data_IF_067547402014
#
_entry.id   IF_067547402014
#
_cell.length_a   1.000
_cell.length_b   1.000
_cell.length_c   1.000
_cell.angle_alpha   90.00
_cell.angle_beta   90.00
_cell.angle_gamma   90.00
#
_symmetry.space_group_name_H-M   'P 1'
#
loop_
_entity.id
_entity.type
_entity.pdbx_description
1 polymer ?
#
# COMPACT_ATOMS: atom_id res chain seq x y z
N UNK A 1 9.18 -0.24 -4.79
CA UNK A 1 10.54 0.41 -5.13
C UNK A 1 10.91 0.76 -4.06
N UNK A 2 12.29 0.98 -4.01
CA UNK A 2 13.33 1.20 -2.82
C UNK A 2 14.18 2.18 -3.06
N UNK A 3 14.65 3.16 -3.01
CA UNK A 3 15.27 4.21 -3.35
C UNK A 3 16.19 4.93 -1.97
N UNK A 4 16.96 5.72 -2.55
CA UNK A 4 18.15 6.37 -1.32
C UNK A 4 16.97 7.27 -1.08
N UNK A 5 15.63 7.97 -1.81
CA UNK A 5 15.21 8.52 -1.11
C UNK A 5 13.56 8.12 -0.47
N UNK A 6 13.56 7.15 -0.56
CA UNK A 6 12.32 6.61 0.33
C UNK A 6 13.05 6.00 1.55
N UNK A 7 14.15 5.66 1.27
CA UNK A 7 14.86 5.40 3.00
C UNK A 7 15.26 6.05 3.97
N UNK A 8 15.02 7.40 3.08
CA UNK A 8 15.69 8.70 4.24
C UNK A 8 14.99 8.55 5.57
N UNK A 9 15.67 7.98 7.06
CA UNK A 9 15.00 9.02 7.64
C UNK A 9 14.41 10.25 7.68
N UNK A 10 12.97 10.39 8.46
CA UNK A 10 12.88 12.20 8.49
C UNK A 10 12.23 12.69 6.92
N UNK A 11 12.20 11.64 6.00
CA UNK A 11 11.69 12.07 5.14
C UNK A 11 10.45 11.15 4.72
N UNK A 12 9.03 12.21 4.37
CA UNK A 12 8.10 11.71 3.99
C UNK A 12 7.85 11.29 2.07
N UNK A 13 8.47 10.65 1.90
CA UNK A 13 8.67 10.20 0.33
C UNK A 13 7.41 8.80 0.17
N UNK A 14 7.41 8.08 0.86
CA UNK A 14 6.78 6.45 0.84
C UNK A 14 5.67 6.99 -0.08
N UNK A 15 5.24 6.41 -1.16
CA UNK A 15 4.12 6.04 -1.68
C UNK A 15 4.71 6.88 -3.46
N UNK A 16 4.94 7.43 -3.60
CA UNK A 16 5.46 8.52 -4.21
C UNK A 16 6.11 7.64 -5.91
N UNK A 17 6.62 6.73 -5.77
CA UNK A 17 7.23 6.10 -6.85
C UNK A 17 5.87 5.01 -6.92
N UNK A 18 5.83 4.37 -8.38
CA UNK A 18 4.86 3.45 -8.83
C UNK A 18 5.03 1.95 -8.11
N UNK A 19 4.08 1.63 -7.49
CA UNK A 19 4.08 -0.31 -7.38
C UNK A 19 2.87 -0.74 -8.16
N UNK A 20 3.03 -2.09 -8.69
CA UNK A 20 2.03 -2.46 -9.61
C UNK A 20 2.09 -3.94 -9.61
N UNK A 21 0.84 -4.12 -9.44
CA UNK A 21 0.20 -5.82 -9.42
C UNK A 21 0.10 -6.28 -10.78
N UNK A 22 0.72 -7.45 -11.35
CA UNK A 22 0.63 -8.34 -12.66
C UNK A 22 -0.07 -9.46 -12.33
N UNK A 23 -0.86 -10.26 -13.00
CA UNK A 23 -1.01 -11.24 -13.00
C UNK A 23 -0.33 -12.65 -13.03
N UNK A 24 0.51 -12.53 -13.40
CA UNK A 24 1.41 -13.36 -13.81
C UNK A 24 1.16 -14.66 -14.54
N UNK A 25 0.08 -14.31 -15.56
CA UNK A 25 -0.62 -15.49 -16.18
C UNK A 25 -0.31 -15.26 -18.20
N UNK A 26 -0.57 -16.63 -18.35
CA UNK A 26 -0.54 -16.65 -19.98
C UNK A 26 0.84 -16.97 -20.08
N UNK A 27 1.01 -17.15 -21.51
CA UNK A 27 2.33 -17.95 -21.57
C UNK A 27 3.84 -17.52 -21.09
N UNK A 28 4.18 -18.11 -21.14
CA UNK A 28 5.78 -17.60 -20.50
C UNK A 28 6.50 -16.18 -21.30
N UNK A 29 6.19 -15.96 -22.70
CA UNK A 29 6.66 -14.47 -23.32
C UNK A 29 6.01 -13.91 -22.53
N UNK A 30 4.68 -14.18 -22.39
CA UNK A 30 3.74 -12.65 -22.66
C UNK A 30 3.99 -12.31 -20.91
N UNK A 31 4.20 -13.22 -20.36
CA UNK A 31 4.23 -13.02 -18.80
C UNK A 31 5.63 -11.87 -18.22
N UNK A 32 6.85 -12.65 -19.20
CA UNK A 32 8.17 -11.71 -19.48
C UNK A 32 7.97 -10.40 -19.68
N UNK A 33 7.12 -10.15 -20.75
CA UNK A 33 6.48 -8.95 -21.37
C UNK A 33 5.97 -8.08 -20.63
N UNK A 34 4.96 -8.66 -20.22
CA UNK A 34 4.29 -8.22 -18.49
C UNK A 34 5.18 -7.29 -17.57
N UNK A 35 6.11 -8.32 -17.16
CA UNK A 35 7.09 -7.98 -15.99
C UNK A 35 8.04 -7.21 -16.74
N UNK A 36 8.70 -6.98 -17.56
CA UNK A 36 9.88 -5.89 -18.67
C UNK A 36 8.61 -4.50 -18.33
N UNK A 37 7.92 -4.43 -18.87
CA UNK A 37 7.04 -3.65 -18.93
C UNK A 37 6.54 -3.03 -17.07
N UNK A 38 6.33 -3.44 -16.77
CA UNK A 38 5.87 -3.44 -15.13
C UNK A 38 7.18 -2.42 -14.45
N UNK A 39 8.41 -3.15 -14.69
CA UNK A 39 9.57 -2.56 -14.45
C UNK A 39 10.37 -1.32 -15.17
N UNK A 40 9.79 -0.97 -16.33
CA UNK A 40 9.90 0.08 -17.25
C UNK A 40 9.18 1.34 -16.67
N UNK A 41 7.89 0.89 -15.92
CA UNK A 41 6.92 1.90 -15.73
C UNK A 41 7.26 2.67 -14.20
N UNK A 42 7.96 1.38 -13.36
CA UNK A 42 8.21 1.54 -12.53
C UNK A 42 9.40 2.90 -12.33
N UNK A 43 10.41 2.41 -13.11
CA UNK A 43 11.75 3.67 -13.63
C UNK A 43 11.50 4.46 -13.48
N UNK A 44 10.02 4.45 -14.88
CA UNK A 44 9.95 6.13 -15.18
C UNK A 44 8.77 6.76 -14.40
N UNK A 45 8.29 5.91 -13.62
CA UNK A 45 7.98 6.57 -12.06
C UNK A 45 8.57 7.55 -11.88
N UNK A 46 10.20 7.33 -11.35
CA UNK A 46 10.90 8.58 -11.08
C UNK A 46 10.76 10.30 -11.87
N UNK A 47 10.12 9.99 -12.89
CA UNK A 47 9.94 10.96 -13.65
C UNK A 47 8.35 11.91 -13.61
N UNK A 48 7.79 11.01 -12.65
CA UNK A 48 6.03 11.87 -12.84
C UNK A 48 6.00 13.14 -11.88
N UNK A 49 5.27 13.28 -11.67
CA UNK A 49 5.26 14.87 -11.68
C UNK A 49 5.54 14.56 -9.45
N UNK A 50 4.72 14.21 -9.16
CA UNK A 50 5.35 13.93 -7.51
C UNK A 50 6.57 13.64 -6.72
N UNK A 51 7.22 12.88 -7.53
CA UNK A 51 8.60 12.95 -7.59
C UNK A 51 9.18 14.14 -7.92
N UNK A 52 9.23 14.62 -8.76
CA UNK A 52 9.84 16.07 -9.57
C UNK A 52 9.58 16.94 -8.11
N UNK A 53 8.21 17.28 -8.27
CA UNK A 53 8.12 18.60 -7.57
C UNK A 53 8.47 18.17 -5.73
N UNK A 54 8.36 16.81 -5.19
CA UNK A 54 9.03 16.84 -3.81
C UNK A 54 10.55 17.02 -4.12
N UNK A 55 11.59 16.32 -4.94
CA UNK A 55 12.81 16.83 -5.37
C UNK A 55 13.22 18.52 -5.47
N UNK A 56 12.37 19.12 -6.03
CA UNK A 56 12.44 20.65 -6.34
C UNK A 56 12.16 21.48 -5.17
N UNK A 57 11.02 20.99 -4.04
CA UNK A 57 10.91 21.87 -2.99
C UNK A 57 12.01 21.77 -2.17
N UNK A 58 12.68 20.84 -2.22
CA UNK A 58 14.15 20.25 -1.47
C UNK A 58 15.24 20.25 -2.24
N UNK A 59 15.25 21.25 -3.11
CA UNK A 59 16.83 21.25 -3.67
C UNK A 59 17.69 20.16 -3.98
N UNK A 60 16.86 18.96 -5.04
CA UNK A 60 17.22 17.42 -5.23
C UNK A 60 17.22 17.17 -6.73
N UNK A 61 17.04 18.68 -7.70
CA UNK A 61 16.67 18.11 -8.90
C UNK A 61 17.86 17.75 -9.40
N UNK A 62 19.08 17.59 -9.16
CA UNK A 62 20.29 17.60 -9.50
C UNK A 62 20.61 15.90 -9.01
N UNK A 63 20.08 15.89 -7.95
CA UNK A 63 20.26 14.31 -7.23
C UNK A 63 20.08 13.11 -8.24
N UNK A 64 21.60 12.61 -8.39
CA UNK A 64 20.95 11.29 -9.32
C UNK A 64 19.95 9.88 -8.03
N UNK A 65 18.72 9.75 -8.75
CA UNK A 65 18.01 8.99 -7.88
C UNK A 65 18.57 7.64 -8.08
N UNK A 66 18.71 6.70 -7.15
CA UNK A 66 18.76 5.23 -7.68
C UNK A 66 17.88 4.35 -6.89
N UNK A 67 17.16 3.72 -7.69
CA UNK A 67 16.22 2.81 -7.49
C UNK A 67 16.45 1.45 -7.92
N UNK A 68 16.48 0.56 -6.86
CA UNK A 68 16.18 -0.36 -6.75
C UNK A 68 14.49 -1.24 -7.06
N UNK A 69 14.33 -2.52 -7.55
CA UNK A 69 12.79 -3.12 -7.85
C UNK A 69 12.97 -4.01 -6.91
N UNK A 70 11.74 -4.23 -5.96
CA UNK A 70 11.83 -5.40 -5.06
C UNK A 70 10.52 -6.43 -6.27
N UNK A 71 10.82 -7.75 -6.22
CA UNK A 71 9.53 -8.01 -7.66
C UNK A 71 9.17 -9.30 -6.50
N UNK A 72 8.40 -9.18 -6.00
CA UNK A 72 7.79 -10.16 -4.53
C UNK A 72 6.36 -10.39 -5.29
N UNK A 73 5.87 -12.41 -5.34
CA UNK A 73 4.87 -12.99 -5.15
C UNK A 73 3.89 -12.52 -4.38
N UNK A 74 2.89 -11.98 -4.69
CA UNK A 74 1.63 -11.84 -3.99
C UNK A 74 1.13 -12.68 -3.25
N UNK A 75 0.88 -12.64 -1.19
CA UNK A 75 0.30 -13.89 -0.83
C UNK A 75 -1.16 -13.52 -1.18
N UNK A 76 -1.97 -14.88 -1.53
CA UNK A 76 -3.41 -14.46 -1.75
C UNK A 76 -3.82 -16.04 -2.30
N UNK A 77 -5.22 -16.04 -2.25
CA UNK A 77 -5.62 -17.21 -3.07
C UNK A 77 -6.70 -16.16 -4.15
N UNK A 78 -6.98 -17.25 -4.82
CA UNK A 78 -7.74 -17.49 -6.18
C UNK A 78 -9.71 -17.50 -5.39
N UNK A 79 -10.37 -16.61 -5.73
CA UNK A 79 -11.67 -16.52 -5.46
C UNK A 79 -12.41 -16.29 -6.40
N UNK A 80 -12.89 -17.13 -7.10
CA UNK A 80 -13.79 -16.97 -8.82
C UNK A 80 -12.69 -16.46 -9.72
N UNK A 81 -12.98 -15.35 -10.70
CA UNK A 81 -11.87 -14.90 -11.57
C UNK A 81 -10.99 -13.73 -10.29
N UNK A 82 -10.93 -13.31 -9.09
CA UNK A 82 -10.23 -12.46 -8.70
C UNK A 82 -9.14 -13.26 -7.98
N UNK A 83 -8.08 -12.57 -7.75
CA UNK A 83 -7.42 -12.91 -6.51
C UNK A 83 -6.84 -11.81 -5.36
N UNK A 84 -6.72 -12.17 -4.44
CA UNK A 84 -6.75 -11.19 -2.93
C UNK A 84 -6.36 -12.49 -1.83
N UNK A 85 -5.38 -11.47 -1.27
CA UNK A 85 -5.05 -12.16 0.22
C UNK A 85 -6.42 -11.96 1.15
N UNK A 86 -7.39 -12.59 2.35
CA UNK A 86 -7.99 -11.98 2.61
C UNK A 86 -8.12 -10.83 3.70
N UNK A 87 -6.79 -10.51 3.78
CA UNK A 87 -6.36 -9.28 4.98
C UNK A 87 -4.94 -9.24 4.40
N UNK A 88 -4.63 -7.47 4.65
CA UNK A 88 -3.04 -7.07 4.53
C UNK A 88 -3.35 -5.83 4.98
N UNK A 89 -1.65 -5.51 5.69
CA UNK A 89 -1.35 -4.25 6.10
C UNK A 89 -0.20 -3.97 6.38
N UNK A 90 0.09 -3.02 7.59
CA UNK A 90 1.41 -2.67 7.58
C UNK A 90 1.34 -2.40 9.41
N UNK A 91 2.18 -2.77 9.90
CA UNK A 91 2.25 -3.04 11.63
C UNK A 91 3.57 -1.89 11.92
N UNK A 92 3.62 -0.89 13.05
CA UNK A 92 4.47 -0.24 13.59
C UNK A 92 4.76 -0.84 14.61
N UNK A 93 6.16 -0.61 15.14
CA UNK A 93 6.49 -0.98 16.20
C UNK A 93 6.17 0.32 17.30
N UNK A 94 5.78 1.34 17.06
CA UNK A 94 4.77 2.32 18.04
C UNK A 94 3.27 3.02 17.40
N UNK A 95 2.88 2.98 18.55
CA UNK A 95 1.40 3.61 18.01
C UNK A 95 1.48 5.07 18.54
N UNK A 96 1.58 5.93 17.76
CA UNK A 96 1.23 7.49 17.75
C UNK A 96 -0.12 7.73 17.73
N UNK A 97 -1.43 7.05 17.26
CA UNK A 97 -2.36 7.01 17.32
C UNK A 97 -3.36 6.82 18.64
N UNK A 98 -2.88 6.85 19.57
CA UNK A 98 -3.89 6.83 21.01
C UNK A 98 -4.85 7.60 21.03
N UNK A 99 -5.98 5.91 21.05
CA UNK A 99 -7.39 6.25 20.72
C UNK A 99 -8.01 6.39 22.62
N UNK A 100 -7.11 5.60 23.51
CA UNK A 100 -7.51 5.21 24.70
C UNK A 100 -6.60 5.70 25.71
N UNK A 101 -6.25 6.35 26.61
CA UNK A 101 -5.10 5.99 27.45
C UNK A 101 -4.75 4.60 28.41
N UNK A 102 -5.28 3.65 27.63
CA UNK A 102 -4.98 2.15 28.13
C UNK A 102 -3.60 2.22 27.23
N UNK A 103 -3.54 2.75 25.67
CA UNK A 103 -3.04 2.39 24.77
C UNK A 103 -1.18 3.18 25.00
N UNK A 104 -0.31 2.70 25.11
CA UNK A 104 0.69 3.35 25.51
C UNK A 104 1.73 3.15 24.06
N UNK A 105 2.57 4.08 23.43
CA UNK A 105 3.20 4.59 22.72
C UNK A 105 4.01 2.99 22.07
N UNK A 106 4.90 2.63 23.37
CA UNK A 106 5.09 0.94 23.16
C UNK A 106 4.45 -0.24 22.50
N UNK A 107 3.49 -0.15 22.70
CA UNK A 107 2.15 -0.85 22.52
C UNK A 107 2.37 -1.55 21.02
N UNK A 108 2.47 -0.44 20.25
CA UNK A 108 2.79 -0.63 18.56
C UNK A 108 1.33 -0.85 18.06
N UNK A 109 0.94 -0.66 16.33
CA UNK A 109 -0.45 -0.51 15.75
C UNK A 109 -0.22 -1.13 14.36
N UNK A 110 -1.52 -1.53 14.52
CA UNK A 110 -1.42 -2.23 13.34
C UNK A 110 -2.40 -1.34 12.15
N UNK A 111 -2.61 -1.51 10.87
CA UNK A 111 -3.32 -0.73 9.99
C UNK A 111 -3.46 -2.07 9.02
N UNK A 112 -4.55 -2.26 9.07
CA UNK A 112 -5.62 -3.85 8.39
C UNK A 112 -6.34 -3.31 7.31
N UNK A 113 -6.69 -3.71 6.22
CA UNK A 113 -7.55 -3.55 5.28
C UNK A 113 -7.69 -5.07 4.74
N UNK A 114 -8.93 -5.34 3.83
CA UNK A 114 -9.41 -6.30 3.36
C UNK A 114 -8.77 -6.14 2.13
N UNK A 115 -8.57 -7.61 1.07
CA UNK A 115 -7.68 -7.56 0.20
C UNK A 115 -6.28 -7.10 0.25
N UNK A 116 -5.70 -6.51 -1.04
CA UNK A 116 -4.34 -5.81 -1.00
C UNK A 116 -4.03 -4.99 -0.39
N UNK A 117 -3.02 -4.73 0.06
CA UNK A 117 -2.26 -4.08 1.09
C UNK A 117 -2.26 -2.60 1.25
N UNK A 118 -2.19 -2.32 -0.48
CA UNK A 118 -2.39 -0.83 -1.06
C UNK A 118 -3.30 0.49 -0.08
N UNK A 119 -4.39 0.19 0.15
CA UNK A 119 -5.65 0.85 0.88
C UNK A 119 -4.45 1.12 2.77
N UNK A 120 -3.35 0.03 3.00
CA UNK A 120 -3.30 0.37 4.51
C UNK A 120 -2.09 1.03 4.70
N UNK A 121 -1.96 2.03 3.22
CA UNK A 121 -0.38 2.21 3.55
C UNK A 121 -0.93 3.72 2.69
N UNK A 122 -1.92 3.77 1.57
CA UNK A 122 -2.37 4.84 0.47
C UNK A 122 -3.60 5.40 1.44
N UNK A 123 -3.14 6.99 1.14
CA UNK A 123 -4.57 8.01 1.93
C UNK A 123 -5.75 8.30 0.37
N UNK A 124 -6.41 7.02 0.28
CA UNK A 124 -7.53 6.94 -0.76
C UNK A 124 -8.50 7.54 0.39
N UNK A 125 -9.12 8.72 -0.32
CA UNK A 125 -10.21 9.80 0.19
C UNK A 125 -11.35 8.18 0.42
N UNK A 126 -12.01 8.86 1.67
CA UNK A 126 -13.07 7.96 1.74
C UNK A 126 -12.71 7.04 2.33
N UNK A 127 -11.72 5.77 2.11
CA UNK A 127 -11.24 4.89 3.03
C UNK A 127 -10.64 4.62 3.91
N UNK A 128 -10.34 3.93 4.96
CA UNK A 128 -10.17 3.87 6.43
C UNK A 128 -9.61 2.28 6.42
N UNK A 129 -8.15 1.96 6.61
CA UNK A 129 -8.08 1.37 7.64
C UNK A 129 -8.55 0.43 8.79
N UNK A 130 -8.26 -0.39 9.46
CA UNK A 130 -8.83 -0.61 10.81
C UNK A 130 -7.55 -1.08 11.51
N UNK A 131 -8.19 0.09 12.72
CA UNK A 131 -6.63 0.11 13.72
C UNK A 131 -6.28 -0.37 14.36
N UNK A 132 -5.78 -1.66 15.00
CA UNK A 132 -5.31 -2.14 16.03
C UNK A 132 -3.90 -2.16 16.70
N UNK A 133 -4.28 -1.96 17.98
CA UNK A 133 -3.16 -1.45 19.22
C UNK A 133 -3.07 -3.07 19.27
N UNK A 134 -1.13 -3.45 19.10
CA UNK A 134 -1.33 -4.63 19.30
C UNK A 134 -0.97 -5.75 20.98
N UNK A 135 -0.70 -4.66 21.52
CA UNK A 135 -0.94 -5.29 23.09
C UNK A 135 -2.03 -4.76 23.57
N UNK A 136 -3.15 -3.94 22.49
CA UNK A 136 -4.53 -4.21 23.63
C UNK A 136 -5.21 -3.84 21.74
N UNK A 137 -5.21 -5.14 21.57
CA UNK A 137 -6.36 -5.30 20.05
C UNK A 137 -7.93 -5.46 20.81
N UNK A 138 -8.16 -5.64 21.59
CA UNK A 138 -9.80 -5.30 21.78
C UNK A 138 -10.07 -4.23 22.19
N UNK A 139 -9.49 -2.85 22.49
CA UNK A 139 -9.71 -1.44 22.46
C UNK A 139 -9.96 -1.05 21.03
N UNK A 140 -11.68 -0.87 20.52
CA UNK A 140 -11.60 -0.41 19.35
C UNK A 140 -11.24 0.96 19.18
N UNK A 141 -10.80 1.67 17.74
CA UNK A 141 -10.62 3.08 18.05
C UNK A 141 -11.56 3.73 17.49
N UNK A 142 -12.78 2.86 16.86
CA UNK A 142 -14.27 3.55 17.07
C UNK A 142 -15.48 2.49 17.48
N UNK A 143 -16.17 3.55 18.37
CA UNK A 143 -16.95 2.82 19.13
C UNK A 143 -18.61 2.71 19.15
N UNK A 144 -19.00 4.00 18.20
CA UNK A 144 -19.97 4.35 17.86
C UNK A 144 -20.26 3.50 15.89
N UNK A 145 -21.73 2.26 16.03
CA UNK A 145 -21.81 1.98 14.80
C UNK A 145 -21.61 2.97 13.77
N UNK A 146 -22.29 4.24 13.81
CA UNK A 146 -21.99 5.37 12.91
C UNK A 146 -20.83 5.80 12.40
N UNK A 147 -20.25 5.78 13.02
CA UNK A 147 -18.82 6.24 12.69
C UNK A 147 -17.74 5.17 12.25
N UNK A 148 -18.16 3.69 12.72
CA UNK A 148 -17.41 2.61 12.60
C UNK A 148 -18.20 2.45 10.55
N UNK A 149 -19.10 2.73 10.71
CA UNK A 149 -19.50 2.42 9.04
C UNK A 149 -18.89 3.83 8.01
N UNK A 150 -18.84 4.73 9.14
CA UNK A 150 -18.33 5.95 8.15
C UNK A 150 -16.48 6.11 7.61
N UNK A 151 -16.31 5.45 9.16
CA UNK A 151 -14.46 5.27 9.33
C UNK A 151 -14.16 3.81 8.73
N UNK A 152 -15.34 3.17 7.93
CA UNK A 152 -14.57 1.73 7.17
C UNK A 152 -13.80 1.90 5.93
N UNK A 153 -13.40 1.08 5.78
CA UNK A 153 -12.98 0.40 3.96
C UNK A 153 -14.50 0.11 3.62
N UNK A 154 -14.72 0.84 2.51
CA UNK A 154 -15.75 0.42 1.67
C UNK A 154 -15.85 -0.02 0.25
N UNK A 155 -14.16 -0.21 -0.35
CA UNK A 155 -13.58 -0.83 -1.88
C UNK A 155 -12.68 -1.80 -1.44
N UNK A 156 -12.26 -2.88 -1.98
CA UNK A 156 -11.27 -3.75 -1.89
C UNK A 156 -10.39 -3.83 -3.58
N UNK A 157 -9.67 -3.73 -2.94
CA UNK A 157 -8.21 -3.65 -3.89
C UNK A 157 -7.68 -5.47 -4.55
N UNK A 158 -8.27 -5.90 -5.71
CA UNK A 158 -7.98 -6.80 -6.12
C UNK A 158 -6.97 -7.14 -7.10
N UNK A 159 -6.95 -8.01 -7.99
CA UNK A 159 -6.18 -8.70 -8.97
C UNK A 159 -7.63 -9.13 -9.88
N UNK A 160 -7.69 -8.33 -11.06
CA UNK A 160 -8.81 -9.21 -11.55
C UNK A 160 -8.11 -10.19 -12.43
N UNK A 161 -8.30 -11.41 -12.61
CA UNK A 161 -7.42 -12.75 -13.46
C UNK A 161 -8.03 -12.83 -14.96
N UNK A 162 -9.07 -12.23 -15.31
CA UNK A 162 -9.94 -12.47 -16.22
C UNK A 162 -9.35 -10.95 -17.15
N UNK A 163 -9.42 -9.89 -16.28
CA UNK A 163 -9.12 -9.10 -17.13
C UNK A 163 -6.99 -8.54 -17.17
N UNK A 164 -6.95 -9.32 -16.02
CA UNK A 164 -5.81 -9.24 -16.28
C UNK A 164 -4.63 -7.98 -15.60
N UNK A 165 -5.69 -7.51 -14.87
CA UNK A 165 -5.33 -6.18 -13.89
C UNK A 165 -5.47 -5.76 -12.60
N UNK A 166 -5.11 -5.02 -11.87
CA UNK A 166 -5.80 -4.46 -10.96
C UNK A 166 -6.85 -3.79 -10.94
N UNK A 167 -7.58 -4.24 -9.65
CA UNK A 167 -9.07 -3.40 -9.82
C UNK A 167 -9.35 -2.98 -8.47
N UNK A 168 -10.04 -2.09 -8.04
CA UNK A 168 -10.63 -1.73 -6.55
C UNK A 168 -12.51 -2.15 -6.98
N UNK A 169 -13.10 -3.23 -6.07
CA UNK A 169 -14.44 -3.31 -5.92
C UNK A 169 -14.83 -2.80 -4.72
N UNK A 170 -16.36 -2.51 -4.76
CA UNK A 170 -17.06 -2.38 -4.14
C UNK A 170 -17.26 -3.42 -2.51
N UNK A 171 -17.24 -3.56 -1.51
CA UNK A 171 -17.43 -3.87 -0.59
C UNK A 171 -19.10 -3.79 0.19
#
# INVERSE_FOLDING_TARGET
SSSLLEDRIGHAFSGKYRSLFIPNRGSMEQRLAELENAIAEVYASVFHPDPIEYRRERGLLDFQEQMGILIQEVVGRQVGGLFLPAFAGVAFSRCEMRWSSRIRRTDGMARLVLGLGTRAVDRTGGDYPVLVALEQPLLKALQQPEEAYRYSQHEVDVIDLERGHFAALPL
#
